data_IF_315745735050
#
_entry.id   IF_315745735050
#
_cell.length_a   1.000
_cell.length_b   1.000
_cell.length_c   1.000
_cell.angle_alpha   90.00
_cell.angle_beta   90.00
_cell.angle_gamma   90.00
#
_symmetry.space_group_name_H-M   'P 1'
#
loop_
_entity.id
_entity.type
_entity.pdbx_description
1 polymer ?
#
# COMPACT_ATOMS: atom_id res chain seq x y z
N UNK A 1 51.74 -83.31 56.96
CA UNK A 1 51.11 -83.29 55.52
C UNK A 1 50.31 -82.58 55.12
N UNK A 2 49.32 -81.23 55.34
CA UNK A 2 48.28 -80.60 54.99
C UNK A 2 48.63 -79.19 54.89
N UNK A 3 48.46 -78.94 53.45
CA UNK A 3 47.76 -77.89 52.97
C UNK A 3 48.24 -76.12 53.62
N UNK A 4 48.68 -75.45 52.99
CA UNK A 4 48.39 -73.64 53.59
C UNK A 4 47.70 -74.08 52.48
N UNK A 5 46.48 -72.96 52.87
CA UNK A 5 45.69 -72.36 51.87
C UNK A 5 46.32 -70.53 51.91
N UNK A 6 46.29 -70.66 50.65
CA UNK A 6 46.61 -69.20 50.35
C UNK A 6 45.27 -68.21 50.25
N UNK A 7 45.29 -66.85 50.54
CA UNK A 7 43.94 -66.21 49.68
C UNK A 7 44.82 -65.72 48.62
N UNK A 8 43.09 -66.05 48.15
CA UNK A 8 43.27 -65.96 46.22
C UNK A 8 42.64 -64.27 46.60
N UNK A 9 43.65 -63.26 46.26
CA UNK A 9 43.49 -61.88 46.25
C UNK A 9 42.55 -61.27 44.64
N UNK A 10 41.75 -61.43 44.76
CA UNK A 10 40.72 -60.99 43.28
C UNK A 10 40.98 -59.52 43.62
N UNK A 11 41.74 -58.98 42.54
CA UNK A 11 42.11 -57.79 42.06
C UNK A 11 40.60 -57.41 41.31
N UNK A 12 39.29 -56.82 42.08
CA UNK A 12 38.44 -55.64 41.45
C UNK A 12 39.35 -55.03 40.38
N UNK A 13 39.15 -55.59 39.21
CA UNK A 13 39.90 -54.11 37.98
C UNK A 13 38.32 -53.19 37.57
N UNK A 14 38.77 -51.88 37.91
CA UNK A 14 37.71 -50.67 38.14
C UNK A 14 37.65 -50.62 36.96
N UNK A 15 36.79 -51.26 35.38
CA UNK A 15 37.23 -50.89 33.98
C UNK A 15 36.94 -49.00 34.39
N UNK A 16 37.84 -48.38 34.40
CA UNK A 16 37.69 -46.91 33.80
C UNK A 16 36.91 -46.91 32.47
N UNK A 17 35.90 -46.53 32.86
CA UNK A 17 34.99 -46.12 31.26
C UNK A 17 35.68 -44.89 30.78
N UNK A 18 36.85 -45.16 29.29
CA UNK A 18 37.12 -43.74 28.93
C UNK A 18 35.96 -43.21 28.56
N UNK A 19 35.96 -42.31 28.86
CA UNK A 19 35.36 -41.07 28.00
C UNK A 19 36.15 -40.61 27.20
N UNK A 20 35.27 -41.22 25.62
CA UNK A 20 36.62 -40.83 24.59
C UNK A 20 35.56 -39.10 24.58
N UNK A 21 36.98 -38.42 23.87
CA UNK A 21 36.31 -36.99 23.12
C UNK A 21 36.15 -36.99 22.08
N UNK A 22 35.78 -35.84 22.02
CA UNK A 22 35.03 -36.16 19.88
C UNK A 22 36.95 -35.58 19.28
N UNK A 23 37.14 -36.49 18.20
CA UNK A 23 37.82 -36.29 17.50
C UNK A 23 37.64 -34.86 16.16
N UNK A 24 39.00 -34.13 16.25
CA UNK A 24 38.81 -33.26 15.09
C UNK A 24 37.97 -33.33 14.00
N UNK A 25 38.09 -34.48 13.60
CA UNK A 25 37.10 -35.12 12.00
C UNK A 25 35.35 -35.14 12.50
N UNK A 26 35.43 -35.31 13.72
CA UNK A 26 33.55 -35.22 14.17
C UNK A 26 33.35 -33.60 14.34
N UNK A 27 34.38 -33.17 15.22
CA UNK A 27 34.44 -31.83 15.54
C UNK A 27 34.18 -30.74 14.17
N UNK A 28 34.83 -31.04 12.72
CA UNK A 28 34.92 -30.72 11.89
C UNK A 28 33.58 -31.00 11.16
N UNK A 29 33.08 -32.13 11.24
CA UNK A 29 32.00 -32.82 10.54
C UNK A 29 30.85 -31.70 11.10
N UNK A 30 30.67 -32.01 12.35
CA UNK A 30 29.66 -31.44 12.97
C UNK A 30 29.66 -29.79 12.96
N UNK A 31 30.71 -28.87 12.47
CA UNK A 31 30.89 -27.64 12.34
C UNK A 31 30.65 -27.39 11.23
N UNK A 32 30.96 -27.90 10.10
CA UNK A 32 30.37 -28.17 8.64
C UNK A 32 28.77 -28.11 8.76
N UNK A 33 28.29 -28.95 9.48
CA UNK A 33 26.98 -29.60 9.04
C UNK A 33 25.92 -28.21 9.80
N UNK A 34 26.83 -27.61 11.15
CA UNK A 34 26.12 -26.54 12.05
C UNK A 34 26.45 -25.82 11.24
N UNK A 35 27.86 -25.07 10.10
CA UNK A 35 27.05 -23.23 9.70
C UNK A 35 26.41 -24.32 8.31
N UNK A 36 26.68 -25.19 7.63
CA UNK A 36 25.62 -25.17 6.61
C UNK A 36 23.97 -25.40 6.97
N UNK A 37 23.57 -25.29 8.21
CA UNK A 37 21.90 -25.63 8.41
C UNK A 37 22.51 -23.73 9.06
N UNK A 38 22.85 -23.27 9.41
CA UNK A 38 22.84 -21.98 9.69
C UNK A 38 22.77 -20.58 9.01
N UNK A 39 23.37 -21.32 7.51
CA UNK A 39 23.23 -20.79 6.36
C UNK A 39 21.95 -20.91 5.90
N UNK A 40 21.50 -21.92 5.18
CA UNK A 40 20.34 -22.39 4.76
C UNK A 40 18.95 -21.65 6.08
N UNK A 41 18.99 -21.33 7.24
CA UNK A 41 17.99 -20.86 7.98
C UNK A 41 18.16 -18.95 7.91
N UNK A 42 19.52 -18.45 7.58
CA UNK A 42 19.64 -17.55 7.08
C UNK A 42 18.34 -16.38 6.22
N UNK A 43 19.11 -17.63 4.98
CA UNK A 43 18.31 -17.56 3.95
C UNK A 43 17.21 -17.58 3.70
N UNK A 44 16.41 -18.81 4.36
CA UNK A 44 15.05 -18.55 4.88
C UNK A 44 14.19 -17.39 5.42
N UNK A 45 15.15 -17.33 6.36
CA UNK A 45 14.58 -16.04 7.51
C UNK A 45 14.85 -14.68 6.52
N UNK A 46 15.81 -14.63 5.85
CA UNK A 46 15.71 -13.28 4.84
C UNK A 46 14.58 -13.32 4.04
N UNK A 47 14.38 -14.51 3.15
CA UNK A 47 13.32 -14.58 2.23
C UNK A 47 12.13 -14.07 3.18
N UNK A 48 11.88 -14.99 4.13
CA UNK A 48 10.54 -14.40 4.85
C UNK A 48 10.48 -12.96 5.15
N UNK A 49 11.54 -12.16 5.42
CA UNK A 49 11.35 -10.77 6.29
C UNK A 49 11.24 -10.01 4.89
N UNK A 50 11.43 -10.04 3.47
CA UNK A 50 11.58 -9.96 1.89
C UNK A 50 9.74 -10.16 1.69
N UNK A 51 9.06 -11.40 1.77
CA UNK A 51 7.82 -11.62 1.60
C UNK A 51 6.10 -10.82 2.20
N UNK A 52 7.08 -10.91 3.74
CA UNK A 52 6.34 -9.92 4.99
C UNK A 52 6.09 -8.52 4.23
N UNK A 53 7.60 -8.16 4.39
CA UNK A 53 7.01 -6.51 4.03
C UNK A 53 6.63 -6.23 2.96
N UNK A 54 6.63 -6.97 1.62
CA UNK A 54 5.71 -6.51 0.31
C UNK A 54 4.36 -6.88 0.75
N UNK A 55 4.13 -7.88 1.22
CA UNK A 55 2.62 -8.44 1.59
C UNK A 55 2.05 -7.26 2.69
N UNK A 56 2.80 -6.76 3.60
CA UNK A 56 2.25 -5.94 4.53
C UNK A 56 1.87 -4.37 3.83
N UNK A 57 3.57 -3.83 2.73
CA UNK A 57 3.02 -2.49 2.20
C UNK A 57 2.25 -2.60 1.33
N UNK A 58 1.58 -3.45 0.20
CA UNK A 58 0.57 -4.21 -0.58
C UNK A 58 -0.63 -3.59 -0.16
N UNK A 59 -0.86 -4.59 1.25
CA UNK A 59 -2.36 -4.40 1.97
C UNK A 59 -2.15 -2.97 2.66
N UNK A 60 -1.39 -2.64 2.79
CA UNK A 60 -1.23 -1.19 3.55
C UNK A 60 -1.76 0.25 2.27
N UNK A 61 -1.36 -0.25 1.03
CA UNK A 61 -1.34 0.82 0.47
C UNK A 61 -2.88 0.70 -0.42
N UNK A 62 -3.24 -0.86 -0.21
CA UNK A 62 -4.24 -1.18 -0.61
C UNK A 62 -5.45 -0.27 0.28
N UNK A 63 -5.81 -0.64 1.91
CA UNK A 63 -6.55 0.24 2.84
C UNK A 63 -6.45 1.32 2.85
N UNK A 64 -5.57 2.08 2.45
CA UNK A 64 -5.17 3.80 2.33
C UNK A 64 -6.38 4.37 0.87
N UNK A 65 -5.51 3.24 -0.24
CA UNK A 65 -6.46 3.74 -1.27
C UNK A 65 -7.66 3.66 -1.29
N UNK A 66 -8.51 2.41 -0.60
CA UNK A 66 -9.71 2.40 0.21
C UNK A 66 -10.19 3.72 0.53
N UNK A 67 -9.04 4.15 1.66
CA UNK A 67 -10.14 4.86 2.42
C UNK A 67 -9.86 6.25 1.61
N UNK A 68 -9.16 6.67 0.84
CA UNK A 68 -9.26 7.17 -0.62
C UNK A 68 -10.59 7.75 -1.67
N UNK A 69 -10.56 6.30 -1.74
CA UNK A 69 -11.13 6.17 -2.93
C UNK A 69 -12.98 6.38 -2.02
N UNK A 70 -12.93 5.99 -0.63
CA UNK A 70 -14.50 6.59 -0.24
C UNK A 70 -14.51 8.10 0.32
N UNK A 71 -13.55 8.90 0.64
CA UNK A 71 -13.63 10.21 0.96
C UNK A 71 -13.90 10.48 -0.27
N UNK A 72 -13.49 10.19 -1.74
CA UNK A 72 -13.96 11.14 -2.79
C UNK A 72 -15.33 10.62 -2.85
N UNK A 73 -15.57 9.84 -3.07
CA UNK A 73 -17.11 8.99 -3.42
C UNK A 73 -18.05 10.20 -2.40
N UNK A 74 -17.63 10.35 -1.12
CA UNK A 74 -18.36 11.04 -0.47
C UNK A 74 -18.31 12.42 -0.65
N UNK A 75 -17.63 13.04 -0.82
CA UNK A 75 -17.80 14.09 -0.84
C UNK A 75 -18.17 14.89 -2.37
N UNK A 76 -17.56 14.01 -3.53
CA UNK A 76 -18.37 13.92 -4.86
C UNK A 76 -19.97 13.94 -5.00
N UNK A 77 -20.48 12.47 -4.01
CA UNK A 77 -21.89 12.63 -4.13
C UNK A 77 -22.63 13.94 -3.37
N UNK A 78 -22.16 14.72 -3.09
CA UNK A 78 -22.51 16.43 -1.83
C UNK A 78 -22.17 17.28 -2.94
N UNK A 79 -21.17 16.67 -3.75
CA UNK A 79 -20.94 18.11 -5.14
C UNK A 79 -21.95 18.59 -5.73
N UNK A 80 -21.80 19.60 -6.65
CA UNK A 80 -22.77 19.87 -7.92
C UNK A 80 -22.06 20.59 -8.84
N UNK A 81 -22.82 20.89 -9.96
CA UNK A 81 -21.91 22.16 -11.11
C UNK A 81 -20.16 21.19 -11.10
N UNK A 82 -20.26 20.20 -12.18
CA UNK A 82 -19.19 19.24 -11.85
C UNK A 82 -18.44 19.78 -13.79
N UNK A 83 -17.40 19.72 -13.52
CA UNK A 83 -16.14 19.71 -14.14
C UNK A 83 -15.12 18.57 -14.45
N UNK A 84 -14.58 18.91 -16.10
CA UNK A 84 -14.73 19.21 -17.23
C UNK A 84 -16.00 19.11 -17.93
N UNK A 85 -16.99 20.07 -18.78
CA UNK A 85 -17.88 19.49 -19.25
C UNK A 85 -17.73 19.08 -20.77
N UNK A 86 -18.34 17.88 -21.22
CA UNK A 86 -18.23 17.49 -22.86
C UNK A 86 -18.57 19.00 -23.18
N UNK A 87 -17.61 18.92 -24.95
CA UNK A 87 -17.98 19.89 -25.68
C UNK A 87 -19.25 19.70 -26.30
N UNK A 88 -19.96 18.52 -26.50
CA UNK A 88 -21.24 18.48 -27.36
C UNK A 88 -21.75 17.11 -26.55
N UNK A 89 -22.66 17.05 -24.66
CA UNK A 89 -23.50 16.48 -24.58
C UNK A 89 -24.59 15.78 -25.16
N UNK A 90 -25.03 16.30 -25.88
CA UNK A 90 -26.01 15.81 -26.98
C UNK A 90 -25.72 14.35 -27.44
N UNK A 91 -24.18 14.36 -28.32
CA UNK A 91 -23.89 13.14 -29.00
C UNK A 91 -22.60 12.77 -28.55
N UNK A 92 -21.88 13.38 -27.29
CA UNK A 92 -20.88 12.77 -26.14
C UNK A 92 -21.23 13.10 -25.05
N UNK A 93 -22.09 12.35 -24.23
CA UNK A 93 -22.03 12.71 -22.38
C UNK A 93 -21.02 12.14 -22.02
N UNK A 94 -20.20 11.75 -22.10
CA UNK A 94 -19.01 11.08 -21.58
C UNK A 94 -17.71 11.72 -21.95
N UNK A 95 -17.02 12.16 -20.62
CA UNK A 95 -15.66 12.83 -20.88
C UNK A 95 -15.01 12.21 -19.80
N UNK A 96 -13.29 11.42 -20.59
CA UNK A 96 -12.50 11.32 -19.57
C UNK A 96 -11.28 12.05 -19.68
N UNK A 97 -10.76 12.35 -18.06
CA UNK A 97 -10.07 12.97 -17.91
C UNK A 97 -8.97 12.73 -16.54
N UNK A 98 -8.19 13.96 -16.36
CA UNK A 98 -7.15 13.25 -14.92
C UNK A 98 -7.79 14.27 -13.85
N UNK A 99 -8.07 14.92 -14.08
CA UNK A 99 -8.63 16.22 -13.10
C UNK A 99 -10.43 16.15 -13.18
N UNK A 100 -11.09 16.10 -11.87
CA UNK A 100 -12.10 16.41 -11.90
C UNK A 100 -12.33 17.97 -10.71
N UNK A 101 -13.38 18.82 -10.99
CA UNK A 101 -13.97 19.49 -10.12
C UNK A 101 -15.22 19.65 -10.07
N UNK A 102 -15.63 20.39 -8.82
CA UNK A 102 -16.82 20.57 -8.66
C UNK A 102 -17.04 21.85 -7.13
N UNK A 103 -18.40 22.06 -7.15
CA UNK A 103 -18.83 22.91 -5.89
C UNK A 103 -19.13 22.05 -4.87
N UNK A 104 -19.84 22.50 -3.70
CA UNK A 104 -20.50 22.25 -2.56
C UNK A 104 -20.49 23.42 -1.66
N UNK A 105 -21.96 23.35 -1.76
CA UNK A 105 -22.31 24.54 -0.77
C UNK A 105 -22.40 24.26 0.92
N UNK A 106 -21.63 24.92 1.36
CA UNK A 106 -21.17 24.93 3.04
C UNK A 106 -22.45 25.40 3.60
N UNK A 107 -23.15 26.34 3.09
CA UNK A 107 -23.84 27.50 4.31
C UNK A 107 -24.95 28.52 3.16
N UNK A 108 -25.96 28.48 2.84
CA UNK A 108 -26.29 29.28 1.94
C UNK A 108 -26.69 31.03 2.49
N UNK A 109 -26.97 30.82 3.96
CA UNK A 109 -27.37 32.19 4.46
C UNK A 109 -26.33 33.20 4.03
N UNK A 110 -24.54 32.62 4.03
CA UNK A 110 -23.76 33.93 3.82
C UNK A 110 -23.38 33.66 2.37
N UNK A 111 -23.72 33.06 1.73
CA UNK A 111 -23.23 32.85 0.33
C UNK A 111 -22.02 31.56 0.26
N UNK A 112 -21.69 30.85 1.17
CA UNK A 112 -20.97 29.96 1.32
C UNK A 112 -20.89 28.78 0.75
N UNK A 113 -19.71 28.55 -0.14
CA UNK A 113 -19.07 27.47 -0.91
C UNK A 113 -18.00 26.81 -1.27
N UNK A 114 -18.05 25.79 -1.67
CA UNK A 114 -16.08 25.15 -1.83
C UNK A 114 -16.00 24.97 -2.88
N UNK A 115 -15.06 25.18 -3.59
CA UNK A 115 -14.56 25.23 -4.92
C UNK A 115 -13.28 23.75 -4.79
N UNK A 116 -14.01 22.48 -5.20
CA UNK A 116 -12.54 20.97 -4.68
C UNK A 116 -12.28 21.02 -6.06
N UNK A 117 -10.93 21.41 -6.52
CA UNK A 117 -10.38 20.34 -7.35
C UNK A 117 -9.31 19.57 -7.19
N UNK A 118 -9.83 18.12 -7.94
CA UNK A 118 -8.62 17.20 -7.65
C UNK A 118 -8.37 16.56 -8.97
N UNK A 119 -7.12 16.66 -8.77
CA UNK A 119 -5.73 16.32 -10.13
C UNK A 119 -4.98 15.30 -9.99
N UNK A 120 -4.42 14.53 -11.19
CA UNK A 120 -3.26 13.82 -11.21
C UNK A 120 -2.63 14.43 -11.77
N UNK A 121 -1.20 15.02 -10.37
CA UNK A 121 -0.51 15.71 -11.12
C UNK A 121 1.00 15.12 -11.22
N UNK A 122 2.01 15.53 -12.41
CA UNK A 122 3.36 14.55 -12.38
C UNK A 122 4.37 15.09 -11.78
N UNK A 123 5.09 13.96 -10.53
CA UNK A 123 5.57 14.48 -9.44
C UNK A 123 7.33 13.74 -10.22
N UNK A 124 8.33 14.22 -10.33
CA UNK A 124 9.78 13.72 -10.26
C UNK A 124 10.54 13.61 -8.81
N UNK A 125 9.89 12.34 -8.60
CA UNK A 125 10.95 11.53 -7.17
C UNK A 125 10.22 10.25 -7.28
N UNK A 126 11.05 9.57 -6.27
CA UNK A 126 10.88 8.45 -5.68
C UNK A 126 9.65 8.19 -5.08
N UNK A 127 8.96 8.87 -4.83
CA UNK A 127 7.30 8.96 -4.95
C UNK A 127 6.16 8.51 -6.01
N UNK A 128 6.94 7.79 -6.97
CA UNK A 128 6.17 7.80 -8.51
C UNK A 128 6.17 8.56 -9.44
N UNK A 129 5.53 8.46 -10.18
CA UNK A 129 5.59 9.21 -11.63
C UNK A 129 4.21 10.23 -11.42
N UNK A 130 3.13 10.16 -10.59
CA UNK A 130 2.24 10.67 -10.09
C UNK A 130 1.73 10.83 -9.19
N UNK A 131 0.82 11.90 -8.52
CA UNK A 131 0.45 12.29 -6.87
C UNK A 131 -0.74 12.54 -7.18
N UNK A 132 -2.04 12.39 -6.61
CA UNK A 132 -3.71 12.66 -6.77
C UNK A 132 -3.46 13.80 -5.57
N UNK A 133 -3.94 15.25 -5.82
CA UNK A 133 -3.63 16.71 -5.76
C UNK A 133 -4.78 16.73 -4.92
N UNK A 134 -5.43 17.72 -4.07
CA UNK A 134 -6.60 18.26 -4.24
C UNK A 134 -6.68 19.64 -3.44
N UNK A 135 -7.00 20.26 -3.94
CA UNK A 135 -7.25 22.31 -4.04
C UNK A 135 -8.32 22.68 -3.52
N UNK A 136 -9.07 22.97 -2.31
CA UNK A 136 -10.06 23.24 -1.52
C UNK A 136 -10.05 24.72 -1.90
N UNK A 137 -10.92 25.71 -2.50
CA UNK A 137 -11.61 27.34 -2.52
C UNK A 137 -12.39 27.36 -1.47
N UNK A 138 -12.55 28.07 -0.65
CA UNK A 138 -13.41 28.43 0.37
C UNK A 138 -13.71 29.69 -0.10
N UNK A 139 -15.27 29.88 -0.54
CA UNK A 139 -15.35 31.57 -0.86
C UNK A 139 -17.11 31.90 -0.14
N UNK A 140 -16.48 33.33 0.39
CA UNK A 140 -18.13 33.82 0.88
C UNK A 140 -18.13 35.22 0.47
N UNK A 141 -19.51 34.88 0.04
CA UNK A 141 -20.19 36.60 -0.27
C UNK A 141 -19.79 36.82 -1.81
N UNK A 142 -19.44 35.86 -2.99
CA UNK A 142 -18.07 35.69 -4.21
C UNK A 142 -17.07 36.13 -3.68
N UNK A 143 -16.24 36.47 -2.06
CA UNK A 143 -14.80 36.76 -2.40
C UNK A 143 -13.68 35.17 -1.66
N UNK A 144 -12.78 34.95 -1.90
CA UNK A 144 -12.02 33.86 -1.83
C UNK A 144 -11.46 34.25 -0.34
N UNK A 145 -12.23 33.49 0.70
CA UNK A 145 -11.34 33.57 1.64
C UNK A 145 -10.39 32.47 2.05
N UNK A 146 -10.40 31.41 1.82
CA UNK A 146 -9.19 30.63 1.89
C UNK A 146 -9.14 29.21 0.37
N UNK A 147 -7.43 29.00 0.07
CA UNK A 147 -7.16 28.20 -0.57
C UNK A 147 -6.33 26.72 -0.19
N UNK A 148 -6.23 25.92 0.07
CA UNK A 148 -6.14 24.85 0.70
C UNK A 148 -5.31 23.15 -0.38
N UNK A 149 -4.61 23.78 -0.21
CA UNK A 149 -3.61 22.45 -1.14
C UNK A 149 -3.46 21.45 -0.25
N UNK A 150 -3.89 20.09 -0.88
CA UNK A 150 -3.34 18.36 -0.36
C UNK A 150 -2.96 17.75 -0.87
N UNK A 151 -2.01 16.49 -0.90
CA UNK A 151 -1.74 15.36 -1.18
C UNK A 151 -2.46 14.60 -0.57
N UNK A 152 -3.13 13.91 -1.50
CA UNK A 152 -4.41 12.93 -0.89
C UNK A 152 -3.66 11.72 -1.12
N UNK A 153 -2.86 11.12 -2.02
CA UNK A 153 -2.58 9.79 -2.07
C UNK A 153 -1.03 9.89 -2.80
N UNK A 154 0.19 9.34 -2.60
CA UNK A 154 1.24 9.49 -3.57
C UNK A 154 1.36 7.93 -4.28
N UNK A 155 2.31 8.11 -5.39
CA UNK A 155 2.46 6.89 -5.77
C UNK A 155 2.02 6.02 -6.65
N UNK A 156 1.06 7.13 -7.48
CA UNK A 156 0.01 6.90 -8.54
C UNK A 156 0.58 6.73 -9.63
N UNK A 157 -0.20 5.55 -9.76
CA UNK A 157 0.62 5.02 -11.73
C UNK A 157 -0.25 5.51 -12.57
N UNK A 158 -1.31 5.31 -11.98
CA UNK A 158 -2.80 6.21 -13.06
C UNK A 158 -3.78 6.80 -11.94
N UNK A 159 -4.34 7.72 -12.45
CA UNK A 159 -5.85 8.17 -12.03
C UNK A 159 -6.73 8.90 -13.43
N UNK A 160 -7.97 8.23 -13.41
CA UNK A 160 -8.71 8.64 -14.47
C UNK A 160 -9.94 8.96 -14.05
N UNK A 161 -10.72 9.52 -14.15
CA UNK A 161 -12.15 10.40 -14.59
C UNK A 161 -12.82 10.39 -15.11
N UNK A 162 -13.98 9.48 -15.62
CA UNK A 162 -14.48 9.05 -16.27
C UNK A 162 -16.49 9.70 -15.92
N UNK A 163 -16.64 10.75 -16.59
CA UNK A 163 -18.03 11.90 -16.23
C UNK A 163 -19.00 11.36 -17.38
N UNK A 164 -19.87 10.85 -17.11
CA UNK A 164 -21.50 10.50 -17.94
C UNK A 164 -22.21 11.78 -17.46
N UNK A 165 -22.44 12.60 -18.05
CA UNK A 165 -23.40 13.91 -18.16
C UNK A 165 -25.20 13.32 -18.87
N UNK A 166 -26.04 14.30 -18.16
CA UNK A 166 -27.30 14.26 -18.85
C UNK A 166 -27.39 15.11 -20.18
N UNK A 167 -28.61 15.26 -20.63
CA UNK A 167 -28.50 16.51 -21.42
C UNK A 167 -29.30 17.40 -20.72
N UNK A 168 -27.90 18.72 -20.51
CA UNK A 168 -27.73 19.52 -19.58
C UNK A 168 -26.66 19.61 -18.67
N UNK A 169 -25.84 20.59 -17.99
CA UNK A 169 -25.48 20.44 -17.37
C UNK A 169 -24.88 19.08 -15.78
N UNK A 170 -25.60 18.66 -16.10
CA UNK A 170 -25.54 17.43 -14.98
C UNK A 170 -24.98 16.13 -14.98
N UNK A 171 -24.11 16.19 -14.09
CA UNK A 171 -23.37 14.81 -14.31
C UNK A 171 -24.18 13.83 -13.48
N UNK A 172 -24.48 12.62 -14.05
CA UNK A 172 -24.76 11.47 -14.06
C UNK A 172 -24.25 10.04 -13.32
N UNK A 173 -23.26 10.17 -13.73
CA UNK A 173 -21.91 9.45 -12.85
C UNK A 173 -20.68 9.71 -12.91
N UNK A 174 -20.14 9.57 -12.03
CA UNK A 174 -17.98 9.59 -12.14
C UNK A 174 -17.50 8.69 -11.79
N UNK A 175 -16.97 7.88 -13.07
CA UNK A 175 -16.25 6.81 -12.44
C UNK A 175 -14.91 7.30 -12.03
N UNK A 176 -14.20 6.39 -11.17
CA UNK A 176 -12.50 6.91 -10.50
C UNK A 176 -11.88 5.60 -10.96
N UNK A 177 -10.68 5.48 -11.67
CA UNK A 177 -9.77 4.57 -12.01
C UNK A 177 -8.33 4.80 -11.76
N UNK A 178 -8.41 4.23 -10.28
CA UNK A 178 -7.24 4.77 -9.79
C UNK A 178 -6.06 3.35 -9.60
N UNK A 179 -4.94 3.56 -9.83
CA UNK A 179 -3.96 2.77 -9.89
C UNK A 179 -2.88 3.30 -8.95
N UNK A 180 -2.47 2.12 -8.01
CA UNK A 180 -1.36 2.62 -6.70
C UNK A 180 -0.58 1.33 -6.69
N UNK A 181 0.83 2.19 -6.63
CA UNK A 181 1.60 1.12 -6.88
C UNK A 181 2.73 1.64 -5.23
N UNK A 182 2.19 -0.23 -4.81
CA UNK A 182 3.04 0.32 -2.93
C UNK A 182 4.68 0.27 -3.07
N UNK A 183 4.76 1.16 -1.63
CA UNK A 183 6.57 1.42 -1.50
C UNK A 183 7.22 0.45 -1.63
N UNK A 184 8.61 0.94 -2.12
CA UNK A 184 9.88 -0.06 -2.44
C UNK A 184 10.80 0.22 -1.97
N UNK A 185 10.45 0.97 -0.24
CA UNK A 185 12.38 1.96 0.00
C UNK A 185 13.41 1.21 0.04
N UNK A 186 13.27 -0.36 -0.21
CA UNK A 186 14.66 -1.04 0.48
C UNK A 186 14.30 -2.41 -0.43
N UNK A 187 14.26 -2.54 -1.74
CA UNK A 187 14.34 -3.77 -1.96
C UNK A 187 15.57 -3.91 -3.04
N UNK A 188 16.69 -3.08 -2.80
CA UNK A 188 17.58 -2.80 -3.64
C UNK A 188 19.11 -3.50 -2.98
N UNK A 189 18.97 -4.04 -1.64
CA UNK A 189 20.17 -4.34 -1.03
C UNK A 189 19.57 -5.64 -0.68
N UNK A 190 20.34 -6.52 -1.45
CA UNK A 190 20.47 -7.94 -1.68
C UNK A 190 19.72 -9.15 -2.28
N UNK A 191 20.01 -9.74 -3.54
CA UNK A 191 19.25 -10.62 -4.02
C UNK A 191 17.23 -11.15 -4.55
N UNK A 192 17.26 -10.43 -5.57
CA UNK A 192 16.09 -10.38 -6.05
C UNK A 192 14.80 -9.24 -5.45
N UNK A 193 14.38 -8.71 -6.44
CA UNK A 193 13.37 -7.52 -6.48
C UNK A 193 12.08 -8.57 -6.80
N UNK A 194 11.63 -8.40 -5.11
CA UNK A 194 10.09 -8.75 -4.96
C UNK A 194 9.23 -7.33 -4.73
N UNK A 195 9.08 -7.05 -6.20
CA UNK A 195 7.98 -5.67 -6.32
C UNK A 195 6.95 -6.06 -5.60
N UNK A 196 6.18 -5.39 -4.82
CA UNK A 196 4.49 -5.11 -4.72
C UNK A 196 3.63 -5.20 -5.83
N UNK A 197 2.65 -5.77 -6.27
CA UNK A 197 1.91 -6.12 -7.55
C UNK A 197 1.17 -4.20 -7.38
N UNK A 198 0.79 -3.72 -7.74
CA UNK A 198 0.13 -2.32 -8.57
C UNK A 198 -1.04 -2.96 -8.12
N UNK A 199 -1.60 -2.09 -7.27
CA UNK A 199 -3.14 -1.38 -6.77
C UNK A 199 -4.07 -1.08 -7.73
N UNK A 200 -5.56 -1.96 -8.23
CA UNK A 200 -6.29 -0.71 -8.92
C UNK A 200 -7.39 -1.25 -7.95
N UNK A 201 -7.74 0.35 -8.13
CA UNK A 201 -9.17 0.64 -7.66
C UNK A 201 -10.37 1.24 -8.63
N UNK A 202 -11.08 0.72 -9.23
CA UNK A 202 -12.38 1.15 -9.63
C UNK A 202 -13.67 1.06 -8.85
N UNK A 203 -13.82 3.02 -8.45
CA UNK A 203 -15.38 3.40 -7.86
C UNK A 203 -16.38 3.57 -9.22
N UNK A 204 -17.32 3.80 -8.78
CA UNK A 204 -18.61 4.84 -9.44
C UNK A 204 -19.44 5.34 -8.36
N UNK A 205 -19.62 6.59 -8.48
CA UNK A 205 -20.62 7.14 -7.94
C UNK A 205 -21.49 8.41 -8.60
N UNK A 206 -22.40 8.62 -8.26
CA UNK A 206 -24.12 9.41 -8.68
C UNK A 206 -23.65 10.69 -7.62
N UNK A 207 -24.16 11.97 -8.00
CA UNK A 207 -24.20 13.01 -6.89
C UNK A 207 -25.65 12.82 -6.79
N UNK A 208 -26.03 13.33 -5.70
CA UNK A 208 -27.51 13.59 -5.29
C UNK A 208 -27.69 14.61 -6.16
N UNK A 209 -29.25 14.17 -6.70
CA UNK A 209 -30.60 15.37 -7.49
C UNK A 209 -30.51 16.20 -6.43
N UNK A 210 -30.36 17.11 -6.51
CA UNK A 210 -31.27 18.52 -6.27
C UNK A 210 -32.59 18.31 -6.49
N UNK A 211 -33.31 18.16 -6.29
CA UNK A 211 -34.87 18.30 -6.85
C UNK A 211 -34.81 19.49 -6.59
N UNK A 212 -35.59 20.47 -7.45
CA UNK A 212 -35.61 22.13 -7.81
C UNK A 212 -36.90 21.60 -7.90
N UNK A 213 -37.86 22.32 -6.96
CA UNK A 213 -39.26 22.85 -6.77
C UNK A 213 -39.48 23.68 -7.51
#
# INVERSE_FOLDING_TARGET
>A
MNIRHAPVSQRITRQRTRRRGFSIVEMLVALTISATLLTATLAALDASFKSYKVTTESVSTHVVGRLVMHRLSTVIRTGESFAPYPVNPILQPSITTNELEFVTIADPAIDARQIWRIERVAVDGPTGPFELRTTVEHYEGGELISSTERTLIRRVQQCTFTLDYEVGPRLQRCTIDLILQADDVQADTIGGRLTAPAVRLVASVSPRRLEQD
#
